data_IF_193623517156
#
_entry.id   IF_193623517156
#
_cell.length_a   1.000
_cell.length_b   1.000
_cell.length_c   1.000
_cell.angle_alpha   90.00
_cell.angle_beta   90.00
_cell.angle_gamma   90.00
#
_symmetry.space_group_name_H-M   'P 1'
#
loop_
_entity.id
_entity.type
_entity.pdbx_description
1 polymer ?
#
# COMPACT_ATOMS: atom_id res chain seq x y z
N UNK A 1 -14.76 18.42 -11.70
CA UNK A 1 -13.78 17.28 -12.58
C UNK A 1 -14.61 15.42 -12.31
N UNK A 2 -14.30 14.96 -12.89
CA UNK A 2 -14.86 13.86 -12.54
C UNK A 2 -13.93 13.17 -11.45
N UNK A 3 -14.59 12.35 -10.54
CA UNK A 3 -13.87 11.88 -9.52
C UNK A 3 -12.95 10.86 -9.21
N UNK A 4 -13.30 9.91 -10.59
CA UNK A 4 -12.70 8.72 -10.37
C UNK A 4 -11.38 8.75 -11.53
N UNK A 5 -10.47 8.14 -11.45
CA UNK A 5 -9.61 7.68 -12.25
C UNK A 5 -9.38 6.86 -13.42
N UNK A 6 -9.37 6.83 -14.35
CA UNK A 6 -9.22 6.35 -15.54
C UNK A 6 -9.26 5.12 -15.22
N UNK A 7 -9.11 4.54 -14.67
CA UNK A 7 -8.66 2.83 -14.83
C UNK A 7 -10.06 2.54 -13.44
N UNK A 8 -10.67 3.47 -12.87
CA UNK A 8 -11.70 2.87 -12.11
C UNK A 8 -13.07 3.47 -12.98
N UNK A 9 -13.65 4.28 -14.20
CA UNK A 9 -13.92 4.81 -15.01
C UNK A 9 -14.11 3.43 -15.81
N UNK A 10 -12.82 2.96 -16.16
CA UNK A 10 -13.05 2.07 -17.26
C UNK A 10 -13.69 0.45 -16.49
N UNK A 11 -13.06 0.26 -15.43
CA UNK A 11 -13.92 -0.75 -14.55
C UNK A 11 -15.12 -0.79 -14.69
N UNK A 12 -16.41 0.21 -14.04
CA UNK A 12 -17.17 0.53 -14.46
C UNK A 12 -17.89 0.61 -15.59
N UNK A 13 -17.33 1.43 -16.73
CA UNK A 13 -17.84 0.91 -17.80
C UNK A 13 -18.00 -0.30 -18.36
N UNK A 14 -17.26 -1.00 -17.81
CA UNK A 14 -16.98 -2.60 -18.79
C UNK A 14 -18.43 -3.65 -17.73
N UNK A 15 -18.12 -3.09 -16.77
CA UNK A 15 -18.29 -3.93 -15.22
C UNK A 15 -18.94 -3.07 -14.09
N UNK A 16 -20.03 -2.74 -13.74
CA UNK A 16 -20.48 -1.81 -12.70
C UNK A 16 -20.73 -2.91 -11.96
N UNK A 17 -20.74 -2.37 -10.24
CA UNK A 17 -21.16 -3.25 -9.75
C UNK A 17 -22.60 -3.84 -9.35
N UNK A 18 -22.68 -4.86 -8.74
CA UNK A 18 -23.80 -4.96 -8.94
C UNK A 18 -25.26 -4.55 -8.68
N UNK A 19 -24.92 -3.88 -7.74
CA UNK A 19 -26.13 -3.14 -7.15
C UNK A 19 -26.24 -1.66 -7.90
N UNK A 20 -25.64 -0.93 -8.78
CA UNK A 20 -25.42 -0.10 -9.85
C UNK A 20 -26.68 -1.19 -11.24
N UNK A 21 -25.80 -2.00 -11.57
CA UNK A 21 -26.72 -2.79 -12.57
C UNK A 21 -28.21 -2.80 -12.24
N UNK A 22 -27.93 -3.47 -10.80
CA UNK A 22 -29.26 -3.52 -10.69
C UNK A 22 -30.29 -2.04 -10.74
N UNK A 23 -29.76 -1.06 -10.24
CA UNK A 23 -29.93 -0.16 -10.31
C UNK A 23 -30.81 0.50 -12.12
N UNK A 24 -29.99 0.16 -12.45
CA UNK A 24 -29.84 1.23 -13.88
C UNK A 24 -31.17 -0.07 -14.80
N UNK A 25 -30.91 -1.19 -14.46
CA UNK A 25 -31.83 -2.38 -15.23
C UNK A 25 -33.23 -2.32 -14.91
N UNK A 26 -32.71 -2.58 -13.34
CA UNK A 26 -34.89 -2.62 -12.47
C UNK A 26 -35.52 -1.32 -12.25
N UNK A 27 -35.26 -0.49 -11.74
CA UNK A 27 -35.31 0.36 -11.55
C UNK A 27 -35.39 1.23 -11.87
N UNK A 28 -35.10 1.87 -12.81
CA UNK A 28 -34.31 3.04 -14.29
C UNK A 28 -34.85 2.96 -15.29
N UNK A 29 -35.06 1.33 -15.57
CA UNK A 29 -35.40 0.58 -16.80
C UNK A 29 -34.30 0.63 -18.35
N UNK A 30 -33.00 1.15 -17.69
CA UNK A 30 -31.49 1.19 -18.54
C UNK A 30 -31.15 -0.02 -18.36
N UNK A 31 -31.29 -0.93 -19.77
CA UNK A 31 -30.42 -1.94 -20.11
C UNK A 31 -28.93 -1.05 -19.92
N UNK A 32 -27.88 -2.30 -19.09
CA UNK A 32 -26.80 -1.49 -19.28
C UNK A 32 -25.60 -2.32 -20.19
N UNK A 33 -24.77 -1.83 -21.08
CA UNK A 33 -23.88 -2.26 -22.21
C UNK A 33 -22.74 -1.85 -21.70
N UNK A 34 -21.59 -3.19 -21.08
CA UNK A 34 -20.52 -2.85 -20.79
C UNK A 34 -19.78 -2.67 -22.49
N UNK A 35 -19.09 -1.30 -22.29
CA UNK A 35 -18.12 -0.56 -23.36
C UNK A 35 -17.10 -0.89 -22.49
N UNK A 36 -16.05 -1.61 -23.60
CA UNK A 36 -14.57 -1.63 -23.48
C UNK A 36 -13.81 -0.98 -23.92
N UNK A 37 -12.86 0.27 -23.40
CA UNK A 37 -12.43 1.47 -23.82
C UNK A 37 -10.95 1.20 -23.51
N UNK A 38 -10.01 1.31 -24.11
CA UNK A 38 -8.85 1.64 -23.57
C UNK A 38 -8.92 3.23 -22.38
N UNK A 39 -7.84 2.47 -21.11
CA UNK A 39 -7.67 3.65 -20.34
C UNK A 39 -7.17 5.28 -21.18
N UNK A 40 -6.60 5.16 -22.16
CA UNK A 40 -6.51 6.14 -23.01
C UNK A 40 -7.55 6.83 -24.18
N UNK A 41 -8.12 6.69 -24.09
CA UNK A 41 -9.61 6.45 -25.24
C UNK A 41 -10.53 7.64 -23.69
N UNK A 42 -10.51 6.77 -22.77
CA UNK A 42 -11.28 7.08 -21.85
C UNK A 42 -10.78 9.01 -21.13
N UNK A 43 -9.45 9.01 -20.90
CA UNK A 43 -8.62 10.13 -20.83
C UNK A 43 -8.28 11.15 -21.90
N UNK A 44 -8.61 10.99 -23.21
CA UNK A 44 -8.95 11.83 -24.14
C UNK A 44 -10.39 12.18 -24.12
N UNK A 45 -11.43 11.43 -23.99
CA UNK A 45 -12.96 12.39 -23.91
C UNK A 45 -12.80 13.01 -22.70
N UNK A 46 -11.86 12.85 -21.30
CA UNK A 46 -12.37 13.42 -20.19
C UNK A 46 -11.50 14.78 -20.59
N UNK A 47 -10.17 14.66 -21.49
CA UNK A 47 -9.69 16.00 -21.86
C UNK A 47 -10.11 16.81 -22.61
N UNK A 48 -11.08 16.21 -23.66
CA UNK A 48 -11.82 17.27 -24.42
C UNK A 48 -12.86 17.61 -23.95
N UNK A 49 -13.79 17.03 -22.79
CA UNK A 49 -14.93 17.65 -22.06
C UNK A 49 -14.35 18.80 -20.53
N UNK A 50 -12.86 19.18 -20.82
CA UNK A 50 -12.26 19.54 -19.38
C UNK A 50 -12.99 18.80 -18.00
N UNK A 51 -12.91 18.19 -17.87
CA UNK A 51 -13.07 16.77 -17.47
C UNK A 51 -11.94 16.20 -16.54
N UNK A 52 -10.50 15.77 -16.98
CA UNK A 52 -9.67 15.64 -16.78
C UNK A 52 -8.66 16.09 -16.16
N UNK A 53 -9.40 15.56 -14.33
CA UNK A 53 -8.63 15.88 -12.91
C UNK A 53 -9.11 14.82 -12.15
N UNK A 54 -7.59 14.78 -11.79
CA UNK A 54 -7.85 14.01 -10.04
C UNK A 54 -8.07 14.76 -9.19
N UNK A 55 -9.27 14.58 -8.57
CA UNK A 55 -9.31 15.08 -7.61
C UNK A 55 -8.55 15.61 -6.04
N UNK A 56 -7.29 14.29 -6.05
CA UNK A 56 -6.30 14.17 -5.51
C UNK A 56 -5.33 14.80 -5.85
N UNK A 57 -5.38 15.80 -7.20
CA UNK A 57 -4.04 16.35 -7.62
C UNK A 57 -3.85 17.37 -6.33
N UNK A 58 -5.08 18.42 -5.93
CA UNK A 58 -5.13 19.67 -4.98
C UNK A 58 -4.48 19.36 -3.92
N UNK A 59 -4.26 17.89 -3.13
CA UNK A 59 -3.75 17.72 -1.63
C UNK A 59 -2.68 16.62 -1.87
N UNK A 60 -1.38 16.52 -3.32
CA UNK A 60 -0.22 15.36 -3.51
C UNK A 60 1.03 16.63 -2.44
N UNK A 61 0.45 15.88 -0.94
CA UNK A 61 1.59 16.38 -0.01
C UNK A 61 2.84 16.00 -1.02
N UNK A 62 3.94 16.28 -1.79
CA UNK A 62 5.44 16.06 -1.71
C UNK A 62 5.38 15.10 -0.96
N UNK A 63 5.83 13.92 -0.79
CA UNK A 63 6.09 12.97 -0.24
C UNK A 63 7.65 12.99 0.17
N UNK A 64 7.94 13.64 0.95
CA UNK A 64 9.55 13.84 1.08
C UNK A 64 10.13 12.65 1.96
N UNK A 65 11.22 11.74 1.01
CA UNK A 65 11.28 10.34 1.21
C UNK A 65 12.53 10.69 2.14
N UNK A 66 12.27 10.78 3.59
CA UNK A 66 13.36 10.64 4.80
C UNK A 66 13.57 9.65 4.68
N UNK A 67 15.23 10.02 4.91
CA UNK A 67 16.45 8.66 5.12
C UNK A 67 17.31 9.10 5.52
N UNK A 68 17.53 8.47 6.54
CA UNK A 68 18.94 8.18 7.37
C UNK A 68 19.98 9.37 6.47
N UNK A 69 21.19 9.68 7.02
CA UNK A 69 22.34 9.91 7.06
C UNK A 69 23.82 9.20 6.73
N UNK A 70 23.92 8.24 7.47
CA UNK A 70 24.78 7.19 7.56
C UNK A 70 23.61 5.86 8.04
N UNK A 71 24.81 4.77 7.82
CA UNK A 71 24.04 3.16 7.92
C UNK A 71 24.21 3.16 9.41
N UNK A 72 23.45 2.61 10.21
CA UNK A 72 22.88 2.43 11.70
C UNK A 72 23.09 3.33 12.29
N UNK A 73 22.46 4.57 11.72
CA UNK A 73 21.93 6.35 12.20
C UNK A 73 20.46 5.62 12.66
N UNK A 74 19.65 4.73 12.23
CA UNK A 74 18.41 4.17 12.22
C UNK A 74 18.15 3.41 11.52
N UNK A 75 17.71 1.99 12.42
CA UNK A 75 16.87 1.12 12.19
C UNK A 75 15.54 1.44 12.13
N UNK A 76 14.78 0.37 11.21
CA UNK A 76 13.30 1.00 11.39
C UNK A 76 12.85 -0.62 11.40
N UNK A 77 12.21 -0.56 12.59
CA UNK A 77 11.22 -2.53 12.84
C UNK A 77 10.04 -2.27 13.04
N UNK A 78 9.17 -3.22 12.20
CA UNK A 78 8.24 -3.50 12.21
C UNK A 78 7.45 -4.53 12.28
N UNK A 79 6.55 -5.05 12.71
CA UNK A 79 5.90 -6.12 12.93
C UNK A 79 4.47 -6.33 12.08
N UNK A 80 4.93 -6.83 10.80
CA UNK A 80 3.73 -7.58 9.96
C UNK A 80 3.10 -9.03 9.72
N UNK A 81 1.76 -8.90 9.76
CA UNK A 81 1.07 -9.96 9.71
C UNK A 81 -0.37 -9.90 10.77
N UNK A 82 -1.28 -10.67 11.04
CA UNK A 82 -0.96 -11.79 10.86
C UNK A 82 -1.08 -12.17 8.94
N UNK A 83 -0.15 -13.32 8.67
CA UNK A 83 -0.10 -14.05 7.47
C UNK A 83 -0.52 -15.37 7.55
N UNK A 84 -1.04 -16.33 6.97
CA UNK A 84 -1.54 -17.20 6.51
C UNK A 84 -0.39 -18.16 6.00
N UNK A 85 0.00 -19.69 6.60
CA UNK A 85 0.98 -20.29 5.67
C UNK A 85 0.70 -21.76 6.40
N UNK A 86 0.15 -22.50 5.49
CA UNK A 86 -0.21 -23.69 5.76
C UNK A 86 -0.91 -23.98 6.98
N UNK A 87 -2.10 -23.07 6.70
CA UNK A 87 -3.44 -22.83 7.94
C UNK A 87 -2.56 -22.41 9.19
N UNK A 88 -1.65 -22.14 9.52
CA UNK A 88 -1.35 -21.42 10.64
C UNK A 88 -1.14 -20.01 10.82
N UNK A 89 -1.29 -19.26 11.59
CA UNK A 89 -1.05 -17.22 11.09
C UNK A 89 0.41 -17.57 11.59
N UNK A 90 0.90 -16.89 11.12
CA UNK A 90 2.38 -15.93 11.35
C UNK A 90 2.36 -14.36 11.49
N UNK A 91 3.46 -14.41 12.00
CA UNK A 91 3.76 -12.46 12.15
C UNK A 91 5.52 -12.47 11.67
N UNK A 92 5.68 -11.29 10.87
CA UNK A 92 7.52 -11.42 10.25
C UNK A 92 7.62 -10.37 11.03
N UNK A 93 8.65 -10.42 11.67
CA UNK A 93 9.56 -9.24 12.61
C UNK A 93 10.42 -8.53 11.90
N UNK A 94 10.27 -7.51 11.55
CA UNK A 94 11.51 -7.05 10.57
C UNK A 94 12.06 -6.12 10.94
N UNK A 95 13.34 -5.94 10.41
CA UNK A 95 14.29 -5.02 11.19
C UNK A 95 15.06 -4.38 9.82
N UNK A 96 15.34 -2.91 9.03
CA UNK A 96 16.22 -2.65 8.11
C UNK A 96 16.49 -1.79 8.50
N UNK A 97 17.93 -1.26 8.05
CA UNK A 97 18.26 -0.62 7.99
C UNK A 97 18.14 0.87 7.04
N UNK A 98 17.67 2.35 7.57
CA UNK A 98 16.67 3.00 6.92
C UNK A 98 18.08 3.80 6.19
N UNK A 99 19.07 3.81 6.26
CA UNK A 99 20.09 4.58 5.33
C UNK A 99 20.53 3.54 4.41
N UNK A 100 20.77 2.01 4.70
CA UNK A 100 21.49 1.07 3.12
C UNK A 100 20.12 0.37 2.58
N UNK A 101 19.10 0.56 3.71
CA UNK A 101 17.91 -0.17 3.16
C UNK A 101 18.22 -1.68 3.04
N UNK A 102 19.57 -2.15 3.95
CA UNK A 102 19.66 -3.34 4.24
C UNK A 102 18.90 -4.15 5.20
N UNK A 103 18.73 -5.41 5.18
CA UNK A 103 17.64 -6.19 6.11
C UNK A 103 18.33 -6.67 6.79
N UNK A 104 18.59 -6.30 7.95
CA UNK A 104 19.37 -6.68 9.62
C UNK A 104 18.24 -8.09 10.01
N UNK A 105 16.64 -8.19 9.93
CA UNK A 105 16.53 -8.58 10.68
C UNK A 105 15.09 -9.39 9.44
N UNK A 106 14.70 -10.73 9.06
CA UNK A 106 13.46 -11.40 9.02
C UNK A 106 12.85 -12.18 9.10
N UNK A 107 12.52 -12.50 10.18
CA UNK A 107 12.14 -13.79 11.42
C UNK A 107 10.64 -13.80 11.15
N UNK A 108 9.73 -15.45 10.77
CA UNK A 108 8.84 -15.66 11.29
C UNK A 108 8.65 -16.03 12.81
N UNK A 109 7.46 -15.93 13.43
CA UNK A 109 6.97 -15.89 14.75
C UNK A 109 5.23 -16.34 14.65
N UNK A 110 4.87 -17.34 15.62
CA UNK A 110 3.21 -17.64 15.55
C UNK A 110 2.83 -16.41 16.34
N UNK A 111 3.49 -16.05 17.35
CA UNK A 111 3.01 -15.05 18.20
C UNK A 111 4.73 -14.00 18.51
N UNK A 112 4.81 -12.88 18.75
CA UNK A 112 5.64 -12.06 18.71
C UNK A 112 5.48 -11.57 20.65
N UNK A 113 6.38 -11.92 21.15
CA UNK A 113 5.97 -11.00 22.53
C UNK A 113 7.22 -10.18 22.79
N UNK A 114 7.61 -9.04 23.76
CA UNK A 114 8.41 -8.36 23.95
C UNK A 114 10.01 -9.26 24.02
N UNK A 115 10.00 -10.24 24.78
CA UNK A 115 11.51 -11.13 24.48
C UNK A 115 11.50 -11.92 23.79
N UNK A 116 11.00 -12.14 22.76
CA UNK A 116 11.44 -12.32 21.25
C UNK A 116 12.13 -11.06 20.47
N UNK A 117 11.33 -10.20 20.18
CA UNK A 117 12.04 -8.84 19.67
C UNK A 117 13.24 -8.43 20.51
N UNK A 118 13.32 -8.17 22.25
CA UNK A 118 14.73 -7.97 22.75
C UNK A 118 15.81 -9.22 22.47
N UNK A 119 15.47 -10.42 22.12
CA UNK A 119 16.40 -11.04 21.74
C UNK A 119 16.73 -11.20 20.12
N UNK A 120 15.68 -10.77 19.42
CA UNK A 120 15.99 -10.84 17.68
C UNK A 120 17.22 -9.49 18.08
N UNK A 121 17.16 -7.94 18.39
CA UNK A 121 17.50 -6.96 18.46
C UNK A 121 19.18 -7.11 19.19
N UNK A 122 18.93 -8.30 20.12
CA UNK A 122 20.49 -8.25 21.31
C UNK A 122 21.16 -8.94 19.85
N UNK A 123 20.48 -10.24 19.20
CA UNK A 123 21.59 -11.05 18.45
C UNK A 123 22.03 -9.72 16.91
N UNK A 124 21.24 -8.62 16.59
CA UNK A 124 21.45 -7.92 15.30
C UNK A 124 22.65 -6.97 15.94
N UNK A 125 22.27 -6.69 16.81
CA UNK A 125 22.98 -5.51 17.75
C UNK A 125 24.89 -6.07 17.48
N UNK A 126 24.80 -7.43 18.16
CA UNK A 126 26.00 -8.11 18.26
C UNK A 126 26.73 -8.50 16.92
N UNK A 127 25.68 -8.01 15.43
CA UNK A 127 26.30 -8.89 14.04
C UNK A 127 26.44 -7.58 13.41
N UNK A 128 25.73 -6.40 13.54
CA UNK A 128 26.04 -5.67 12.67
C UNK A 128 25.90 -4.02 13.33
N UNK A 129 26.62 -3.79 14.80
CA UNK A 129 26.63 -2.79 15.39
C UNK A 129 25.24 -1.98 16.11
N UNK A 130 25.36 -1.82 16.99
CA UNK A 130 24.58 -0.88 17.71
C UNK A 130 23.98 0.28 17.03
N UNK A 131 22.62 0.27 16.51
CA UNK A 131 22.23 1.48 16.05
C UNK A 131 21.84 2.87 16.87
N UNK A 132 22.25 3.98 16.00
CA UNK A 132 21.97 5.02 16.94
C UNK A 132 20.52 5.07 17.50
N UNK A 133 19.52 4.75 17.11
CA UNK A 133 17.85 4.76 16.72
C UNK A 133 17.32 4.47 16.23
N UNK A 134 16.28 3.45 17.38
CA UNK A 134 15.13 2.72 16.21
C UNK A 134 14.14 3.74 16.34
N UNK A 135 13.47 3.06 15.04
CA UNK A 135 12.12 3.89 15.16
C UNK A 135 10.60 2.95 14.60
N UNK A 136 9.49 2.60 15.15
CA UNK A 136 8.79 1.66 15.39
C UNK A 136 7.46 2.25 15.32
N UNK A 137 6.54 1.96 14.56
CA UNK A 137 5.45 2.33 14.35
C UNK A 137 4.57 1.99 15.25
N UNK A 138 3.56 3.10 16.06
CA UNK A 138 2.45 2.28 17.12
C UNK A 138 1.66 1.37 16.60
#
# INVERSE_FOLDING_TARGET
>A
SFNWGTQRIKVSLESPAPYIKFLLEEVLGKVWRGRVLSRQSINEVLKKHNRNGSPYRKNRRDWNFFRADFPNDLWQMDIKGPFRIENQSYYALIVIDDHSRYTINCSLHRSIKTSDITSVLSECIKRCGKPSKILVDK
#
